data_IF_936106601744
#
_entry.id   IF_936106601744
#
_cell.length_a   1.000
_cell.length_b   1.000
_cell.length_c   1.000
_cell.angle_alpha   90.00
_cell.angle_beta   90.00
_cell.angle_gamma   90.00
#
_symmetry.space_group_name_H-M   'P 1'
#
loop_
_entity.id
_entity.type
_entity.pdbx_description
1 polymer ?
#
# COMPACT_ATOMS: atom_id res chain seq x y z
N UNK A 1 9.98 0.27 -18.41
CA UNK A 1 10.39 -0.39 -19.07
C UNK A 1 9.81 -1.37 -19.54
N UNK A 2 10.07 -2.16 -20.81
CA UNK A 2 9.71 -3.57 -21.05
C UNK A 2 9.93 -4.73 -21.36
N UNK A 3 10.62 -5.80 -20.83
CA UNK A 3 11.31 -6.78 -21.24
C UNK A 3 13.03 -6.03 -20.34
N UNK A 4 12.91 -5.48 -19.68
CA UNK A 4 13.59 -4.58 -18.95
C UNK A 4 15.03 -3.64 -19.81
N UNK A 5 14.58 -2.86 -20.82
CA UNK A 5 14.42 -1.47 -21.70
C UNK A 5 14.20 -0.78 -21.42
N UNK A 6 14.51 0.29 -21.69
CA UNK A 6 13.75 1.70 -21.75
C UNK A 6 12.79 1.69 -23.25
N UNK A 7 11.94 2.41 -22.83
CA UNK A 7 10.72 2.06 -23.76
C UNK A 7 11.27 3.64 -24.81
N UNK A 8 11.07 3.37 -26.00
CA UNK A 8 11.48 4.71 -26.42
C UNK A 8 9.70 5.14 -27.16
N UNK A 9 9.90 6.75 -27.51
CA UNK A 9 8.82 7.54 -27.54
C UNK A 9 7.88 7.78 -26.31
N UNK A 10 8.28 7.19 -24.90
CA UNK A 10 7.69 7.93 -23.83
C UNK A 10 7.32 9.30 -23.47
N UNK A 11 6.55 9.70 -23.04
CA UNK A 11 6.72 10.98 -22.54
C UNK A 11 7.96 11.89 -22.05
N UNK A 12 8.42 12.89 -22.20
CA UNK A 12 9.47 13.39 -21.65
C UNK A 12 9.28 15.18 -21.24
N UNK A 13 9.23 15.21 -20.03
CA UNK A 13 9.03 14.46 -18.54
C UNK A 13 7.82 13.89 -18.65
N UNK A 14 8.27 12.64 -18.28
CA UNK A 14 6.52 11.78 -17.66
C UNK A 14 6.61 12.17 -15.88
N UNK A 15 5.07 12.59 -16.02
CA UNK A 15 4.38 12.84 -14.93
C UNK A 15 3.22 12.07 -14.68
N UNK A 16 2.91 12.39 -13.97
CA UNK A 16 1.11 12.16 -13.32
C UNK A 16 -0.32 12.34 -14.35
N UNK A 17 0.13 12.99 -15.20
CA UNK A 17 -1.02 13.76 -16.11
C UNK A 17 -0.87 13.24 -17.79
N UNK A 18 0.39 12.02 -17.48
CA UNK A 18 0.53 11.85 -18.90
C UNK A 18 1.17 10.33 -18.72
N UNK A 19 0.94 9.92 -17.34
CA UNK A 19 1.12 8.23 -17.56
C UNK A 19 0.44 7.78 -17.99
N UNK A 20 -0.80 7.46 -18.51
CA UNK A 20 -1.66 6.25 -19.03
C UNK A 20 -0.82 6.54 -20.39
N UNK A 21 -0.10 7.18 -21.06
CA UNK A 21 0.00 7.27 -22.42
C UNK A 21 1.15 6.09 -22.59
N UNK A 22 1.49 5.92 -21.57
CA UNK A 22 2.35 4.66 -21.76
C UNK A 22 1.73 3.10 -22.05
N UNK A 23 -0.01 3.18 -21.98
CA UNK A 23 -0.19 2.48 -22.21
C UNK A 23 -0.71 1.62 -23.76
N UNK A 24 -0.36 2.92 -24.78
CA UNK A 24 -0.08 2.85 -26.28
C UNK A 24 1.59 2.15 -26.36
N UNK A 25 2.49 1.71 -25.15
CA UNK A 25 3.90 1.66 -25.73
C UNK A 25 3.94 0.03 -25.07
N UNK A 26 2.92 -0.33 -24.65
CA UNK A 26 3.24 -1.53 -24.10
C UNK A 26 2.01 -2.25 -23.18
N UNK A 27 1.09 -1.32 -22.57
CA UNK A 27 0.13 -1.62 -21.46
C UNK A 27 0.25 -2.05 -20.42
N UNK A 28 -0.12 -3.38 -19.93
CA UNK A 28 0.18 -3.73 -18.55
C UNK A 28 1.77 -4.37 -18.89
N UNK A 29 2.57 -4.74 -19.70
CA UNK A 29 3.86 -5.02 -19.85
C UNK A 29 5.09 -3.78 -19.45
N UNK A 30 4.22 -2.44 -19.42
CA UNK A 30 4.80 -1.35 -19.42
C UNK A 30 5.47 -1.26 -17.77
N UNK A 31 6.91 -1.34 -17.12
CA UNK A 31 7.31 -1.31 -15.60
C UNK A 31 7.57 0.06 -15.28
N UNK A 32 7.54 0.73 -14.42
CA UNK A 32 7.66 1.98 -13.71
C UNK A 32 9.08 1.75 -12.76
N UNK A 33 10.73 1.75 -13.13
CA UNK A 33 11.94 1.36 -12.58
C UNK A 33 12.57 2.91 -12.17
N UNK A 34 13.33 2.07 -11.19
CA UNK A 34 13.79 3.53 -10.30
C UNK A 34 15.50 3.54 -11.35
N UNK A 35 15.97 5.07 -12.05
CA UNK A 35 17.20 5.34 -12.39
C UNK A 35 18.07 4.37 -11.62
N UNK A 36 17.74 4.23 -10.73
CA UNK A 36 19.28 4.01 -9.57
C UNK A 36 18.33 2.38 -9.06
N UNK A 37 19.69 1.67 -8.76
CA UNK A 37 18.77 0.65 -8.10
C UNK A 37 19.15 0.90 -6.36
N UNK A 38 18.70 0.08 -5.73
CA UNK A 38 18.64 -0.29 -4.38
C UNK A 38 19.44 -0.54 -3.50
N UNK A 39 21.47 -1.06 -4.77
CA UNK A 39 22.37 -1.37 -4.08
C UNK A 39 23.20 -0.27 -4.45
N UNK A 40 22.53 0.95 -5.09
CA UNK A 40 23.86 2.26 -5.23
C UNK A 40 24.24 3.06 -4.01
N UNK A 41 25.62 3.01 -4.53
CA UNK A 41 26.40 3.99 -4.07
C UNK A 41 27.19 5.47 -4.38
N UNK A 42 26.99 6.03 -3.88
CA UNK A 42 26.35 6.56 -2.20
C UNK A 42 24.89 5.87 -2.46
N UNK A 43 23.93 5.62 -1.22
CA UNK A 43 22.39 5.40 -1.46
C UNK A 43 22.08 6.61 -1.89
N UNK A 44 20.80 6.27 -2.80
CA UNK A 44 19.73 7.63 -3.40
C UNK A 44 19.10 8.61 -2.45
N UNK A 45 18.87 9.63 -2.69
CA UNK A 45 18.32 10.55 -1.57
C UNK A 45 16.97 10.01 -1.57
N UNK A 46 16.37 10.08 -2.46
CA UNK A 46 14.64 9.30 -2.58
C UNK A 46 14.54 8.17 -2.60
N UNK A 47 15.90 7.01 -1.81
CA UNK A 47 15.88 5.96 -1.00
C UNK A 47 14.88 5.99 0.63
N UNK A 48 15.29 7.47 1.44
CA UNK A 48 14.74 7.16 2.36
C UNK A 48 12.94 8.69 2.48
N UNK A 49 12.58 8.77 1.20
CA UNK A 49 10.84 9.00 1.08
C UNK A 49 11.13 10.49 1.86
N UNK A 50 10.51 11.22 1.83
CA UNK A 50 10.09 12.53 2.48
C UNK A 50 9.58 12.65 4.34
N UNK A 51 10.62 13.57 4.73
CA UNK A 51 9.98 13.35 6.24
C UNK A 51 8.78 13.40 6.70
N UNK A 52 8.58 13.66 7.64
CA UNK A 52 6.87 13.56 8.37
C UNK A 52 6.97 14.74 9.52
N UNK A 53 6.58 15.69 9.39
CA UNK A 53 6.44 16.28 10.48
C UNK A 53 5.40 16.16 11.13
N UNK A 54 5.73 17.15 12.86
CA UNK A 54 4.69 16.60 14.35
C UNK A 54 3.57 16.20 13.94
N UNK A 55 2.94 16.98 12.68
CA UNK A 55 1.57 16.72 12.88
C UNK A 55 1.28 15.39 11.59
N UNK A 56 2.08 15.17 11.29
CA UNK A 56 2.09 13.54 10.48
C UNK A 56 1.75 14.03 9.23
N UNK A 57 1.91 15.40 8.91
CA UNK A 57 2.37 15.78 7.41
C UNK A 57 3.20 15.32 6.33
N UNK A 58 3.35 14.76 5.56
CA UNK A 58 4.83 14.19 4.32
C UNK A 58 4.98 16.01 4.45
N UNK A 59 5.82 16.24 4.11
CA UNK A 59 6.69 17.28 3.62
C UNK A 59 7.37 17.19 2.26
N UNK A 60 6.97 18.55 1.17
CA UNK A 60 7.00 18.71 -0.10
C UNK A 60 6.90 17.66 -0.77
N UNK A 61 6.18 16.38 -0.76
CA UNK A 61 5.37 15.20 -1.13
C UNK A 61 3.81 15.05 -1.36
N UNK A 62 3.22 14.41 -2.73
CA UNK A 62 2.08 13.83 -2.24
C UNK A 62 2.12 12.35 -1.59
N UNK A 63 2.03 11.72 -0.81
CA UNK A 63 2.18 10.51 -0.52
C UNK A 63 1.08 9.27 -0.56
N UNK A 64 -0.04 9.68 -0.61
CA UNK A 64 -0.92 9.20 -0.53
C UNK A 64 -2.43 9.80 -1.75
N UNK A 65 -3.48 8.47 -2.07
CA UNK A 65 -4.23 8.58 -2.85
C UNK A 65 -5.97 8.18 -1.99
N UNK A 66 -6.73 9.45 -2.19
CA UNK A 66 -7.91 8.89 -1.79
C UNK A 66 -8.86 8.84 -2.53
N UNK A 67 -9.87 7.41 -3.25
CA UNK A 67 -10.87 7.54 -4.01
C UNK A 67 -12.26 6.86 -3.26
N UNK A 68 -13.27 7.38 -3.38
CA UNK A 68 -14.48 7.38 -3.01
C UNK A 68 -15.11 7.05 -3.82
N UNK A 69 -16.05 5.86 -3.82
CA UNK A 69 -17.07 5.09 -4.51
C UNK A 69 -18.64 5.57 -3.61
N UNK A 70 -19.34 6.36 -4.44
CA UNK A 70 -20.26 6.29 -3.70
C UNK A 70 -21.58 5.47 -4.49
N UNK A 71 -22.23 4.55 -3.82
CA UNK A 71 -23.07 3.84 -4.16
C UNK A 71 -24.68 4.15 -4.30
N UNK A 72 -24.83 5.45 -4.03
CA UNK A 72 -26.01 6.03 -4.35
C UNK A 72 -27.41 5.59 -3.12
N UNK A 73 -27.23 4.22 -2.13
CA UNK A 73 -28.03 4.07 -1.31
C UNK A 73 -27.21 4.57 0.25
N UNK A 74 -26.52 5.25 0.49
CA UNK A 74 -26.17 5.89 1.67
C UNK A 74 -24.76 5.33 2.05
N UNK A 75 -24.47 4.01 1.34
CA UNK A 75 -23.48 2.97 1.61
C UNK A 75 -21.98 4.53 0.60
N UNK A 76 -20.99 4.69 1.24
CA UNK A 76 -19.49 5.04 0.58
C UNK A 76 -18.35 4.42 0.96
N UNK A 77 -17.50 4.09 -0.22
CA UNK A 77 -17.01 3.21 0.02
C UNK A 77 -15.54 4.74 -0.09
N UNK A 78 -14.33 4.48 0.99
CA UNK A 78 -13.50 5.45 0.72
C UNK A 78 -12.11 4.30 0.85
N UNK A 79 -11.25 4.42 -0.69
CA UNK A 79 -10.10 3.33 -0.17
C UNK A 79 -8.66 4.99 -0.46
N UNK A 80 -7.92 4.04 0.73
CA UNK A 80 -6.75 4.89 0.73
C UNK A 80 -5.76 3.67 0.25
N UNK A 81 -4.74 4.54 -0.69
CA UNK A 81 -3.47 4.06 -1.45
C UNK A 81 -2.67 5.29 -0.69
N UNK A 82 -1.52 4.29 -0.57
CA UNK A 82 -0.07 5.15 0.26
C UNK A 82 0.92 4.23 -0.18
N UNK A 83 1.96 5.35 -1.06
CA UNK A 83 2.87 5.49 -1.43
C UNK A 83 4.52 5.31 -0.82
N UNK A 84 4.85 3.99 -0.76
CA UNK A 84 6.13 4.16 -0.22
C UNK A 84 6.95 3.96 -1.28
N UNK A 85 8.37 4.86 -1.05
CA UNK A 85 9.37 5.17 -1.79
C UNK A 85 10.27 4.11 -2.07
N UNK A 86 10.48 3.29 -0.83
CA UNK A 86 11.17 2.01 -0.97
C UNK A 86 10.37 1.48 0.60
N UNK A 87 10.20 -0.05 0.66
CA UNK A 87 9.68 -0.75 1.64
C UNK A 87 10.79 -2.01 1.99
N UNK A 88 11.37 -1.90 3.15
CA UNK A 88 12.20 -3.60 3.32
C UNK A 88 11.56 -4.54 3.20
N UNK A 89 12.00 -5.61 2.71
CA UNK A 89 11.21 -6.55 2.58
C UNK A 89 11.46 -7.42 4.04
N UNK A 90 10.75 -8.98 4.32
CA UNK A 90 10.93 -9.66 5.51
C UNK A 90 12.60 -10.43 5.37
N UNK A 91 13.49 -10.74 6.17
CA UNK A 91 14.05 -11.46 6.18
C UNK A 91 13.76 -12.84 6.52
N UNK A 92 13.66 -13.68 5.77
CA UNK A 92 13.55 -15.34 6.27
C UNK A 92 13.89 -16.19 6.25
N UNK A 93 15.05 -17.01 6.85
CA UNK A 93 16.30 -17.88 6.91
C UNK A 93 17.25 -17.08 6.23
N UNK A 94 17.89 -16.10 6.63
CA UNK A 94 18.92 -15.09 6.43
C UNK A 94 18.81 -14.64 5.05
N UNK A 95 17.53 -14.47 4.11
CA UNK A 95 16.91 -14.00 2.68
C UNK A 95 16.25 -13.09 2.94
N UNK A 96 16.30 -12.27 2.77
CA UNK A 96 15.32 -10.86 2.51
C UNK A 96 14.40 -10.94 1.17
N UNK A 97 12.81 -10.63 1.36
CA UNK A 97 11.92 -10.80 0.25
C UNK A 97 11.41 -10.21 0.53
N UNK A 98 10.58 -9.22 -0.21
CA UNK A 98 9.91 -8.21 -1.01
C UNK A 98 10.35 -7.09 -0.86
N UNK A 99 11.90 -6.23 -1.14
CA UNK A 99 11.45 -5.39 -1.31
C UNK A 99 11.02 -4.86 -2.56
N UNK A 100 10.04 -3.62 -2.23
CA UNK A 100 9.40 -2.94 -3.77
C UNK A 100 9.83 -1.35 -3.62
N UNK A 101 9.71 -0.84 -4.38
CA UNK A 101 10.14 0.40 -5.36
C UNK A 101 8.56 1.46 -5.38
N UNK A 102 7.98 2.15 -5.05
CA UNK A 102 7.19 3.51 -5.90
C UNK A 102 5.56 2.00 -4.97
N UNK A 103 5.65 1.57 -4.42
CA UNK A 103 4.57 0.51 -4.05
C UNK A 103 3.42 1.01 -3.48
N UNK A 104 2.15 0.32 -4.24
CA UNK A 104 1.01 0.05 -3.87
C UNK A 104 0.47 -0.95 -3.82
N UNK A 105 0.89 -1.78 -2.74
CA UNK A 105 0.82 -3.39 -2.58
C UNK A 105 -0.42 -3.65 -1.85
N UNK A 106 -1.53 -4.61 -2.51
CA UNK A 106 -2.87 -5.53 -1.62
C UNK A 106 -1.92 -6.65 -1.19
N UNK A 107 -2.34 -6.74 -0.27
CA UNK A 107 -2.52 -8.34 0.40
C UNK A 107 -3.67 -8.73 0.74
N UNK A 108 -3.97 -9.68 0.73
CA UNK A 108 -5.70 -10.26 1.67
C UNK A 108 -5.30 -9.94 3.03
N UNK A 109 -6.18 -8.87 3.75
CA UNK A 109 -6.46 -8.38 4.85
C UNK A 109 -7.77 -8.52 5.79
N UNK A 110 -7.44 -8.05 7.08
CA UNK A 110 -8.73 -8.33 7.96
C UNK A 110 -9.64 -7.27 7.79
N UNK A 111 -10.86 -7.64 8.06
CA UNK A 111 -11.83 -6.56 8.31
C UNK A 111 -12.36 -6.52 9.30
N UNK A 112 -12.50 -5.28 9.74
CA UNK A 112 -12.64 -4.53 11.15
C UNK A 112 -14.33 -3.83 10.90
N UNK A 113 -15.00 -4.52 12.20
CA UNK A 113 -16.23 -3.20 12.36
C UNK A 113 -15.65 -1.62 13.00
N UNK A 114 -16.06 -0.39 12.29
CA UNK A 114 -15.93 0.31 12.93
C UNK A 114 -14.95 0.67 14.20
N UNK A 115 -16.72 -0.05 15.35
CA UNK A 115 -16.81 0.04 16.64
C UNK A 115 -15.33 -1.02 17.55
N UNK A 116 -14.96 -1.70 16.26
CA UNK A 116 -13.79 -2.81 16.78
C UNK A 116 -12.66 -1.43 16.98
N UNK A 117 -12.42 -0.68 15.82
CA UNK A 117 -10.43 -0.20 15.53
C UNK A 117 -10.19 0.68 16.74
N UNK A 118 -9.28 1.03 17.20
CA UNK A 118 -8.81 2.61 17.82
C UNK A 118 -9.05 3.50 17.06
N UNK A 119 -9.06 4.90 17.36
CA UNK A 119 -9.19 6.08 17.01
C UNK A 119 -8.43 7.11 17.23
N UNK A 120 -8.09 7.88 16.56
CA UNK A 120 -8.14 9.47 17.08
C UNK A 120 -9.19 10.17 16.96
N UNK A 121 -9.79 10.74 18.00
CA UNK A 121 -11.39 11.13 17.50
C UNK A 121 -11.93 10.38 16.37
N UNK A 122 -12.36 10.90 15.44
CA UNK A 122 -13.22 9.79 14.32
C UNK A 122 -12.54 9.01 13.85
N UNK A 123 -11.21 9.19 13.55
CA UNK A 123 -10.23 8.69 12.91
C UNK A 123 -9.79 7.68 13.14
N UNK A 124 -9.70 6.08 12.38
CA UNK A 124 -9.29 4.73 12.56
C UNK A 124 -7.51 5.02 12.62
N UNK A 125 -6.91 4.38 13.31
CA UNK A 125 -5.70 4.59 13.54
C UNK A 125 -5.28 3.08 13.10
N UNK A 126 -4.16 2.78 11.87
CA UNK A 126 -3.59 1.66 11.40
C UNK A 126 -2.17 1.76 11.55
N UNK A 127 -1.20 0.53 11.60
CA UNK A 127 0.16 0.69 11.77
C UNK A 127 0.88 0.06 10.93
N UNK A 128 1.75 0.55 10.09
CA UNK A 128 2.98 0.26 9.20
C UNK A 128 3.47 -0.38 9.68
N UNK A 129 3.39 -2.01 9.03
CA UNK A 129 4.23 -2.99 9.00
C UNK A 129 5.79 -2.79 8.34
N UNK A 130 6.94 -3.19 9.33
CA UNK A 130 8.30 -3.02 8.75
C UNK A 130 8.14 -4.80 8.16
N UNK A 131 8.38 -5.19 6.76
CA UNK A 131 8.37 -6.47 6.70
C UNK A 131 7.57 -6.60 5.14
N UNK A 132 6.59 -6.57 4.93
CA UNK A 132 5.25 -6.87 3.96
C UNK A 132 4.10 -5.46 3.61
N UNK A 133 4.52 -4.25 3.66
CA UNK A 133 3.92 -2.94 3.02
C UNK A 133 2.50 -3.13 3.55
N UNK A 134 2.09 -4.33 4.97
CA UNK A 134 0.89 -4.33 5.26
C UNK A 134 0.68 -3.64 6.17
N UNK A 135 -0.84 -3.23 6.61
CA UNK A 135 -1.17 -2.13 7.46
C UNK A 135 -1.66 -3.33 8.67
N UNK A 136 -1.76 -2.41 9.68
CA UNK A 136 -2.58 -3.76 10.78
C UNK A 136 -3.40 -3.19 11.89
N UNK A 137 -4.70 -3.59 11.97
CA UNK A 137 -5.45 -2.95 13.02
C UNK A 137 -4.61 -2.74 15.01
N UNK A 138 -3.20 -3.20 14.92
CA UNK A 138 -2.97 -3.05 16.41
C UNK A 138 -1.63 -3.07 16.01
N UNK A 139 -0.81 -2.62 16.64
CA UNK A 139 0.68 -3.07 17.39
C UNK A 139 1.09 -3.87 17.86
N UNK A 140 2.45 -4.69 17.46
CA UNK A 140 3.15 -5.81 17.68
C UNK A 140 3.61 -6.75 16.57
N UNK A 141 3.94 -7.94 16.63
CA UNK A 141 4.22 -8.98 15.50
C UNK A 141 3.11 -9.74 15.14
N UNK A 142 3.19 -9.80 13.87
CA UNK A 142 2.17 -9.96 12.63
C UNK A 142 2.54 -10.73 11.78
N UNK A 143 2.35 -12.50 12.22
CA UNK A 143 2.69 -13.30 10.99
C UNK A 143 1.48 -13.60 10.23
N UNK A 144 1.96 -13.51 8.84
CA UNK A 144 1.13 -13.42 7.70
C UNK A 144 1.30 -14.91 6.80
N UNK A 145 1.77 -16.05 7.04
CA UNK A 145 2.21 -16.84 6.26
C UNK A 145 0.86 -17.48 5.85
N UNK A 146 0.10 -17.64 6.96
CA UNK A 146 -1.39 -17.94 6.17
C UNK A 146 -2.42 -16.61 5.95
N UNK A 147 -3.06 -16.60 4.71
CA UNK A 147 -3.62 -15.43 4.30
C UNK A 147 -4.80 -15.44 4.97
N UNK A 148 -5.43 -14.26 5.54
CA UNK A 148 -6.23 -13.88 6.26
C UNK A 148 -6.57 -14.08 7.63
N UNK A 149 -5.03 -14.24 8.29
CA UNK A 149 -4.96 -15.01 9.45
C UNK A 149 -3.70 -14.28 10.08
N UNK A 150 -4.08 -13.22 11.03
CA UNK A 150 -3.23 -12.78 11.54
C UNK A 150 -2.28 -13.60 12.93
N UNK A 151 -1.08 -13.77 13.37
CA UNK A 151 -1.03 -14.62 14.32
C UNK A 151 0.16 -13.67 15.17
N UNK A 152 0.51 -13.62 16.45
CA UNK A 152 1.03 -13.27 17.27
C UNK A 152 3.16 -13.47 17.16
N UNK A 153 2.80 -14.87 16.60
CA UNK A 153 4.19 -15.68 16.23
C UNK A 153 4.19 -16.37 14.81
N UNK A 154 5.25 -16.87 14.08
CA UNK A 154 5.22 -17.53 12.98
C UNK A 154 6.34 -17.10 11.78
N UNK A 155 6.56 -17.68 10.66
CA UNK A 155 7.24 -17.85 10.18
C UNK A 155 8.06 -16.36 9.47
N UNK A 156 6.90 -16.03 8.85
CA UNK A 156 6.67 -15.10 7.98
C UNK A 156 6.20 -13.34 8.94
N UNK A 157 7.06 -12.77 9.56
CA UNK A 157 6.45 -11.48 10.53
C UNK A 157 6.45 -10.06 10.37
N UNK A 158 5.82 -9.81 10.11
CA UNK A 158 5.95 -8.02 10.01
C UNK A 158 6.00 -7.58 11.62
N UNK A 159 6.52 -6.56 11.87
CA UNK A 159 6.57 -5.83 13.12
C UNK A 159 5.87 -4.23 13.04
N UNK A 160 5.13 -3.75 13.90
CA UNK A 160 4.55 -2.41 13.51
C UNK A 160 4.65 -2.33 15.36
N UNK A 161 4.57 -0.73 15.41
CA UNK A 161 4.77 0.01 16.48
C UNK A 161 3.77 0.98 16.47
N UNK A 162 3.68 2.10 17.56
CA UNK A 162 3.13 3.15 17.67
C UNK A 162 3.71 4.52 17.07
N UNK A 163 5.33 4.33 16.84
CA UNK A 163 6.00 5.52 15.87
C UNK A 163 5.71 6.70 15.80
N UNK A 164 6.15 7.20 14.47
CA UNK A 164 5.58 8.60 13.91
C UNK A 164 3.64 8.39 13.47
N UNK A 165 3.57 9.39 14.16
CA UNK A 165 2.15 9.34 13.52
C UNK A 165 1.99 10.05 12.42
N UNK A 166 1.45 9.20 11.16
CA UNK A 166 1.40 9.78 9.99
C UNK A 166 0.01 9.92 9.68
N UNK A 167 -0.04 10.81 9.11
CA UNK A 167 -1.96 11.53 8.68
C UNK A 167 -1.64 11.57 7.42
N UNK A 168 -2.07 10.75 6.60
CA UNK A 168 -2.20 10.83 4.68
C UNK A 168 -3.25 11.87 4.72
N UNK A 169 -3.80 11.80 4.69
CA UNK A 169 -5.05 13.36 4.22
C UNK A 169 -4.63 14.69 4.48
N UNK A 170 -3.27 14.83 4.90
CA UNK A 170 -2.69 16.09 4.89
C UNK A 170 -1.28 16.01 3.59
N UNK A 171 -1.64 15.22 2.89
CA UNK A 171 -0.50 15.21 1.61
C UNK A 171 -1.55 13.94 0.71
N UNK A 172 -2.56 14.11 -0.12
CA UNK A 172 -3.48 13.73 -0.54
C UNK A 172 -3.68 13.99 -2.44
N UNK A 173 -4.00 13.18 -3.11
CA UNK A 173 -5.00 13.26 -4.06
C UNK A 173 -5.69 13.01 -3.69
N UNK A 174 -7.42 13.52 -3.83
CA UNK A 174 -8.29 12.83 -3.97
C UNK A 174 -9.72 13.04 -4.84
N UNK A 175 -10.24 11.81 -4.89
CA UNK A 175 -10.97 11.55 -6.51
C UNK A 175 -12.72 11.06 -5.55
N UNK A 176 -12.99 11.31 -6.78
CA UNK A 176 -14.80 10.45 -6.73
C UNK A 176 -14.86 9.50 -7.67
N UNK A 177 -14.72 8.15 -7.87
CA UNK A 177 -14.98 7.13 -8.83
C UNK A 177 -16.26 6.91 -9.42
N UNK A 178 -16.59 6.66 -10.32
CA UNK A 178 -18.18 6.11 -10.82
C UNK A 178 -17.76 5.08 -11.07
N UNK A 179 -18.30 3.83 -10.53
CA UNK A 179 -18.57 2.98 -11.17
C UNK A 179 -19.13 2.10 -11.89
N UNK A 180 -20.16 2.87 -12.96
CA UNK A 180 -21.07 2.86 -13.91
C UNK A 180 -20.23 3.16 -14.88
N UNK A 181 -19.30 4.16 -15.02
CA UNK A 181 -18.48 4.40 -16.36
C UNK A 181 -16.74 3.50 -16.39
N UNK A 182 -16.83 3.46 -15.12
CA UNK A 182 -15.13 3.25 -14.72
C UNK A 182 -14.04 4.65 -14.73
N UNK A 183 -14.52 5.47 -14.20
CA UNK A 183 -14.18 7.14 -14.46
C UNK A 183 -13.49 7.43 -13.23
N UNK A 184 -12.55 8.22 -13.01
CA UNK A 184 -12.16 9.01 -11.51
C UNK A 184 -12.45 10.42 -12.26
N UNK A 185 -12.94 11.18 -10.91
CA UNK A 185 -13.37 12.49 -11.21
C UNK A 185 -12.31 13.14 -9.46
N UNK A 186 -11.14 14.11 -10.28
CA UNK A 186 -10.60 14.93 -8.92
C UNK A 186 -11.49 16.06 -8.30
N UNK A 187 -11.31 15.85 -6.41
CA UNK A 187 -11.90 16.96 -6.03
C UNK A 187 -11.85 18.19 -5.91
N UNK A 188 -10.64 18.08 -6.30
CA UNK A 188 -9.46 19.51 -6.86
C UNK A 188 -9.15 19.61 -8.50
N UNK A 189 -9.36 20.76 -9.39
CA UNK A 189 -9.28 20.19 -10.85
C UNK A 189 -7.74 20.36 -10.89
N UNK A 190 -6.48 20.57 -10.08
CA UNK A 190 -5.15 20.54 -10.07
C UNK A 190 -4.91 19.20 -9.57
N UNK A 191 -6.06 18.52 -9.24
CA UNK A 191 -5.11 17.09 -9.24
C UNK A 191 -4.68 16.49 -10.53
N UNK A 192 -3.75 15.58 -10.87
CA UNK A 192 -3.27 14.68 -12.09
C UNK A 192 -4.27 13.50 -11.81
N UNK A 193 -5.31 13.43 -13.05
CA UNK A 193 -5.93 11.89 -13.09
C UNK A 193 -5.00 10.98 -13.99
N UNK A 194 -4.63 11.08 -14.73
CA UNK A 194 -4.55 10.59 -16.08
C UNK A 194 -3.88 9.21 -15.39
N UNK A 195 -2.73 9.01 -14.40
CA UNK A 195 -1.95 8.63 -13.86
C UNK A 195 -3.19 7.04 -12.77
N UNK A 196 -4.37 7.12 -12.66
CA UNK A 196 -5.19 6.71 -11.96
C UNK A 196 -5.76 5.22 -13.32
N UNK A 197 -5.47 5.58 -14.95
CA UNK A 197 -5.51 5.25 -15.93
C UNK A 197 -4.72 4.38 -16.46
N UNK A 198 -3.26 4.63 -15.62
CA UNK A 198 -1.81 3.61 -16.18
C UNK A 198 -2.29 1.70 -16.04
N UNK A 199 -2.11 1.71 -16.86
CA UNK A 199 -2.05 0.14 -16.94
C UNK A 199 -1.22 -0.88 -16.11
N UNK A 200 0.25 -0.31 -16.69
CA UNK A 200 1.19 -1.28 -16.43
C UNK A 200 1.49 -1.23 -14.81
N UNK A 201 2.98 -1.75 -14.10
CA UNK A 201 3.29 -2.21 -13.16
C UNK A 201 3.86 -0.92 -12.21
N UNK A 202 3.73 -0.80 -10.88
CA UNK A 202 3.92 0.51 -10.30
C UNK A 202 5.41 -0.47 -9.38
N UNK A 203 6.62 -0.29 -10.24
CA UNK A 203 7.86 -0.69 -9.21
C UNK A 203 8.34 -1.51 -11.23
N UNK A 204 9.41 -2.17 -10.83
CA UNK A 204 9.76 -3.25 -11.43
C UNK A 204 9.52 -4.44 -11.84
N UNK A 205 9.76 -5.01 -12.99
CA UNK A 205 9.58 -6.54 -13.42
C UNK A 205 10.40 -7.41 -12.46
N UNK A 206 9.58 -8.52 -12.42
CA UNK A 206 10.31 -9.87 -11.08
C UNK A 206 11.54 -10.15 -11.98
N UNK A 207 12.43 -10.01 -11.39
CA UNK A 207 14.21 -10.60 -11.80
C UNK A 207 13.97 -12.06 -12.05
N UNK A 208 14.35 -12.55 -13.65
CA UNK A 208 14.13 -13.84 -14.25
C UNK A 208 15.07 -14.55 -13.59
N UNK A 209 14.94 -15.76 -12.98
CA UNK A 209 15.90 -16.71 -12.28
C UNK A 209 16.29 -16.36 -10.39
N UNK A 210 15.58 -14.77 -10.50
CA UNK A 210 15.91 -14.54 -9.13
C UNK A 210 15.58 -15.51 -7.68
N UNK A 211 16.22 -15.52 -6.57
CA UNK A 211 16.16 -15.86 -5.63
C UNK A 211 14.67 -16.46 -5.17
N UNK A 212 14.52 -17.61 -4.87
CA UNK A 212 12.83 -17.75 -4.39
C UNK A 212 13.20 -18.38 -3.30
N UNK A 213 12.28 -18.41 -1.82
CA UNK A 213 11.89 -19.54 -1.38
C UNK A 213 10.08 -19.98 -1.28
N UNK A 214 9.81 -20.69 -0.94
CA UNK A 214 8.48 -21.41 -0.95
C UNK A 214 7.35 -20.45 -1.51
N UNK A 215 8.10 -20.14 -3.55
CA UNK A 215 7.07 -19.68 -3.65
C UNK A 215 7.11 -18.00 -3.93
N UNK A 216 8.08 -17.57 -3.19
CA UNK A 216 8.03 -15.96 -2.54
C UNK A 216 9.26 -15.77 -3.28
N UNK A 217 9.29 -14.77 -4.39
CA UNK A 217 10.71 -14.21 -5.18
C UNK A 217 10.93 -12.95 -4.46
N UNK A 218 12.34 -12.95 -4.07
CA UNK A 218 13.16 -11.53 -3.51
C UNK A 218 12.96 -10.65 -4.37
N UNK A 219 13.08 -10.54 -5.68
CA UNK A 219 12.89 -9.44 -6.41
C UNK A 219 11.51 -9.68 -7.26
N UNK A 220 9.99 -9.06 -7.02
CA UNK A 220 8.80 -9.57 -7.13
C UNK A 220 8.18 -8.39 -8.13
N UNK A 221 7.72 -8.61 -9.23
CA UNK A 221 6.89 -7.43 -9.60
C UNK A 221 6.33 -6.35 -9.10
N UNK A 222 6.39 -5.35 -9.45
CA UNK A 222 5.70 -4.16 -8.99
C UNK A 222 4.32 -4.55 -9.00
N UNK A 223 2.95 -4.24 -8.47
CA UNK A 223 1.66 -3.95 -8.33
C UNK A 223 1.10 -3.36 -9.77
N UNK A 224 -0.18 -3.44 -10.00
CA UNK A 224 -0.86 -2.37 -10.59
C UNK A 224 -1.55 -1.59 -10.06
N UNK A 225 -1.96 -0.67 -10.27
CA UNK A 225 -2.47 0.50 -9.80
C UNK A 225 -3.71 0.82 -9.43
N UNK A 226 -4.79 1.82 -8.70
CA UNK A 226 -5.76 1.45 -7.75
C UNK A 226 -6.82 1.50 -8.36
N UNK A 227 -7.14 1.73 -9.87
CA UNK A 227 -8.20 0.92 -10.47
C UNK A 227 -8.56 -0.14 -10.73
N UNK A 228 -7.54 -1.18 -10.87
CA UNK A 228 -7.66 -2.76 -10.60
C UNK A 228 -7.82 -3.34 -8.99
N UNK A 229 -8.17 -2.70 -7.93
CA UNK A 229 -7.63 -2.90 -6.59
C UNK A 229 -9.60 -3.10 -6.33
N UNK A 230 -10.46 -3.71 -7.12
CA UNK A 230 -11.86 -3.85 -6.86
C UNK A 230 -12.80 -2.70 -6.20
N UNK A 231 -12.51 -1.26 -6.67
CA UNK A 231 -13.38 -0.29 -6.50
C UNK A 231 -14.80 -0.76 -6.53
N UNK A 232 -15.41 -1.00 -6.69
CA UNK A 232 -16.77 -1.35 -6.91
C UNK A 232 -17.03 -2.76 -6.20
N UNK A 233 -16.63 -2.77 -4.83
CA UNK A 233 -16.86 -3.58 -4.37
C UNK A 233 -18.47 -3.82 -3.61
N UNK A 234 -19.38 -4.99 -3.01
CA UNK A 234 -20.85 -5.28 -2.28
C UNK A 234 -20.49 -4.98 -1.01
N UNK A 235 -19.00 -5.68 -0.35
CA UNK A 235 -18.38 -6.07 1.15
C UNK A 235 -17.46 -5.14 0.97
N UNK A 236 -16.96 -5.38 2.36
CA UNK A 236 -15.81 -4.77 2.55
C UNK A 236 -14.46 -5.54 2.16
N UNK A 237 -14.48 -6.63 2.39
CA UNK A 237 -13.85 -7.23 2.09
C UNK A 237 -13.82 -7.69 0.10
N UNK A 238 -12.55 -7.59 -0.41
CA UNK A 238 -12.89 -7.86 -1.93
C UNK A 238 -12.90 -9.66 -2.85
N UNK A 239 -13.21 -10.45 -1.57
CA UNK A 239 -13.46 -11.44 -1.34
C UNK A 239 -14.28 -12.35 -0.34
N UNK A 240 -14.77 -13.60 -0.83
CA UNK A 240 -15.73 -14.24 -0.18
C UNK A 240 -15.16 -15.54 0.35
N UNK A 241 -15.18 -15.73 1.71
CA UNK A 241 -16.15 -15.18 2.44
C UNK A 241 -15.91 -13.78 2.86
N UNK A 242 -16.83 -12.96 3.35
CA UNK A 242 -15.87 -11.83 3.90
C UNK A 242 -16.53 -11.53 5.36
N UNK A 243 -15.48 -11.18 6.55
CA UNK A 243 -15.31 -11.43 7.71
C UNK A 243 -14.92 -10.26 8.36
N UNK A 244 -16.16 -9.68 9.05
CA UNK A 244 -15.40 -8.47 9.65
C UNK A 244 -15.48 -8.87 11.08
N UNK A 245 -14.35 -8.76 11.55
CA UNK A 245 -14.06 -8.69 13.18
C UNK A 245 -14.89 -7.41 14.07
N UNK A 246 -15.28 -8.11 15.45
CA UNK A 246 -15.97 -6.99 15.94
C UNK A 246 -14.94 -6.84 17.52
N UNK A 247 -14.15 -6.91 17.16
CA UNK A 247 -12.83 -6.41 17.79
C UNK A 247 -11.54 -7.33 17.46
N UNK A 248 -10.15 -6.21 17.82
CA UNK A 248 -8.91 -6.03 17.36
C UNK A 248 -7.34 -7.66 17.89
N UNK A 249 -8.29 -7.22 19.22
CA UNK A 249 -7.29 -8.55 19.93
C UNK A 249 -8.59 -9.18 21.15
N UNK A 250 -7.79 -10.17 20.74
CA UNK A 250 -8.37 -11.87 21.37
C UNK A 250 -8.25 -11.64 22.94
N UNK A 251 -7.47 -10.73 23.40
CA UNK A 251 -7.22 -10.99 25.32
C UNK A 251 -7.26 -9.46 25.45
N UNK A 252 -7.45 -8.96 26.75
CA UNK A 252 -7.29 -8.22 27.43
C UNK A 252 -6.20 -8.75 28.56
N UNK A 253 -4.90 -7.83 28.10
CA UNK A 253 -4.62 -8.31 29.78
C UNK A 253 -5.28 -7.04 30.46
N UNK A 254 -6.05 -8.36 31.23
CA UNK A 254 -6.23 -7.47 32.88
C UNK A 254 -4.98 -7.12 33.56
N UNK A 255 -4.70 -6.47 33.53
CA UNK A 255 -3.60 -5.58 34.49
C UNK A 255 -4.68 -5.15 35.67
N UNK A 256 -4.85 -5.60 36.48
CA UNK A 256 -5.89 -5.44 37.90
C UNK A 256 -5.15 -6.99 38.73
N UNK A 257 -4.26 -7.35 39.59
CA UNK A 257 -4.66 -6.67 40.98
C UNK A 257 -2.89 -7.21 41.84
N UNK A 258 -3.02 -6.35 42.94
CA UNK A 258 -1.67 -6.20 43.54
C UNK A 258 -0.79 -7.82 44.12
N UNK A 259 0.16 -7.11 44.51
CA UNK A 259 0.83 -7.67 45.07
C UNK A 259 1.63 -6.18 46.12
N UNK A 260 0.79 -6.04 46.98
CA UNK A 260 1.47 -5.27 48.34
C UNK A 260 2.14 -6.66 48.95
N UNK A 261 2.83 -7.51 49.51
CA UNK A 261 3.84 -7.58 50.33
C UNK A 261 5.03 -7.33 50.87
#
# INVERSE_FOLDING_TARGET
MVDWKAIGGAPSPLTLDNLDKLNDLGNTSVHLTSKEGINADPTPSWFYGAPVNQDGKSEDVVSSSIIVNDHGDGTVDAFYFYFYAYNQGNTVVDMEFGDHMGDCQHAYGQAFKYKATEKKGKRPIAYSGKGTHANYAIAGNHDHAIPHLNLPFGFVVDTTDQGTLWDPTMSTYAYSYNAADETFKPYDSNFPVNWLYFNGQWGDDALPGGPELFGQKKYAEGPNGPKFKKLSRTKVCPDDPCVELPFRIWSTVNSTTSATL
#
